data_IF_153733518476
#
_entry.id   IF_153733518476
#
_cell.length_a   1.000
_cell.length_b   1.000
_cell.length_c   1.000
_cell.angle_alpha   90.00
_cell.angle_beta   90.00
_cell.angle_gamma   90.00
#
_symmetry.space_group_name_H-M   'P 1'
#
loop_
_entity.id
_entity.type
_entity.pdbx_description
1 polymer ?
#
# COMPACT_ATOMS: atom_id res chain seq x y z
N UNK A 1 -12.11 -25.66 8.17
CA UNK A 1 -11.81 -26.53 6.70
C UNK A 1 -9.87 -26.32 6.63
N UNK A 2 -9.72 -27.54 6.17
CA UNK A 2 -8.13 -27.97 5.88
C UNK A 2 -7.69 -26.33 4.37
N UNK A 3 -7.39 -25.61 5.21
CA UNK A 3 -6.32 -24.87 3.66
C UNK A 3 -5.56 -24.98 3.32
N UNK A 4 -4.91 -26.35 3.27
CA UNK A 4 -3.97 -27.05 2.06
C UNK A 4 -4.21 -26.72 0.45
N UNK A 5 -4.95 -27.21 0.09
CA UNK A 5 -5.25 -26.99 -1.34
C UNK A 5 -5.61 -25.80 -2.00
N UNK A 6 -5.92 -24.61 -1.21
CA UNK A 6 -6.12 -23.15 -1.65
C UNK A 6 -4.72 -22.52 -1.97
N UNK A 7 -3.62 -22.79 -0.88
CA UNK A 7 -2.22 -22.60 -1.37
C UNK A 7 -1.71 -23.30 -1.46
N UNK A 8 -1.41 -24.31 -1.73
CA UNK A 8 -0.30 -25.32 -2.38
C UNK A 8 0.69 -24.64 -3.21
N UNK A 9 -0.25 -23.71 -4.25
CA UNK A 9 0.81 -23.48 -5.72
C UNK A 9 1.75 -22.55 -4.68
N UNK A 10 1.51 -21.60 -3.57
CA UNK A 10 2.53 -21.09 -2.88
C UNK A 10 3.58 -21.63 -2.41
N UNK A 11 3.31 -22.74 -1.62
CA UNK A 11 4.37 -23.86 -1.29
C UNK A 11 5.38 -24.12 -2.62
N UNK A 12 4.83 -24.24 -3.58
CA UNK A 12 5.23 -25.04 -5.12
C UNK A 12 6.01 -23.24 -5.18
N UNK A 13 5.90 -22.49 -5.49
CA UNK A 13 6.54 -21.20 -5.63
C UNK A 13 7.71 -20.68 -4.53
N UNK A 14 6.92 -20.96 -3.41
CA UNK A 14 8.14 -20.52 -2.57
C UNK A 14 8.76 -20.66 -1.38
N UNK A 15 8.77 -22.66 -2.41
CA UNK A 15 9.46 -23.66 -1.12
C UNK A 15 8.17 -24.33 0.36
N UNK A 16 8.59 -25.00 0.44
CA UNK A 16 7.47 -26.13 1.26
C UNK A 16 7.43 -25.23 2.73
N UNK A 17 6.09 -25.15 3.57
CA UNK A 17 5.74 -24.52 4.58
C UNK A 17 5.79 -22.89 4.59
N UNK A 18 6.01 -22.17 3.19
CA UNK A 18 5.70 -20.58 3.00
C UNK A 18 4.51 -20.30 3.33
N UNK A 19 3.84 -21.38 2.96
CA UNK A 19 1.94 -21.12 2.72
C UNK A 19 1.89 -21.11 4.46
N UNK A 20 2.26 -21.86 5.16
CA UNK A 20 1.80 -22.30 6.40
C UNK A 20 2.64 -20.95 7.75
N UNK A 21 3.98 -20.50 6.66
CA UNK A 21 4.14 -19.56 7.55
C UNK A 21 3.41 -17.98 7.11
N UNK A 22 3.00 -17.87 6.10
CA UNK A 22 2.24 -16.52 5.87
C UNK A 22 0.99 -16.49 6.50
N UNK A 23 0.45 -18.07 6.52
CA UNK A 23 -0.86 -18.37 7.31
C UNK A 23 -0.72 -17.88 9.01
N UNK A 24 0.41 -17.30 9.58
CA UNK A 24 0.99 -17.05 10.65
C UNK A 24 1.16 -14.96 10.76
N UNK A 25 0.98 -14.93 9.83
CA UNK A 25 1.56 -13.12 9.27
C UNK A 25 0.01 -12.62 9.38
N UNK A 26 0.30 -11.66 10.60
CA UNK A 26 -0.89 -9.94 10.65
C UNK A 26 -0.13 -8.86 9.74
N UNK A 27 -0.92 -8.43 8.85
CA UNK A 27 -0.46 -7.26 7.65
C UNK A 27 -1.70 -6.10 7.75
N UNK A 28 -0.91 -5.33 8.25
CA UNK A 28 -2.07 -4.06 8.41
C UNK A 28 -2.29 -2.97 6.76
N UNK A 29 -3.14 -2.69 6.08
CA UNK A 29 -2.96 -1.68 5.02
C UNK A 29 -3.74 -0.60 5.61
N UNK A 30 -3.07 0.87 5.22
CA UNK A 30 -3.41 1.75 5.14
C UNK A 30 -3.94 2.13 3.89
N UNK A 31 -5.38 2.39 4.25
CA UNK A 31 -6.08 2.87 2.61
C UNK A 31 -6.28 1.72 1.67
N UNK A 32 -7.56 1.25 1.37
CA UNK A 32 -7.96 0.57 0.69
C UNK A 32 -9.01 1.03 -0.70
N UNK A 33 -7.90 1.85 -1.41
CA UNK A 33 -8.21 2.80 -2.54
C UNK A 33 -7.62 1.91 -4.05
N UNK A 34 -7.15 2.39 -4.67
CA UNK A 34 -6.65 2.21 -6.19
C UNK A 34 -5.36 1.61 -6.00
N UNK A 35 -4.87 1.34 -4.87
CA UNK A 35 -3.42 0.26 -4.87
C UNK A 35 -4.12 -1.07 -3.47
N UNK A 36 -3.97 0.13 -2.87
CA UNK A 36 -4.69 -0.91 -1.37
C UNK A 36 -6.02 -1.91 -1.41
N UNK A 37 -6.76 -1.68 -2.56
CA UNK A 37 -7.94 -2.93 -2.12
C UNK A 37 -7.23 -4.00 -3.10
N UNK A 38 -6.10 -3.52 -4.43
CA UNK A 38 -5.40 -5.17 -5.29
C UNK A 38 -4.53 -5.68 -4.22
N UNK A 39 -3.98 -4.47 -2.71
CA UNK A 39 -2.96 -5.11 -1.64
C UNK A 39 -3.71 -6.34 -0.94
N UNK A 40 -4.34 -6.26 -0.70
CA UNK A 40 -5.43 -6.70 0.03
C UNK A 40 -5.92 -8.08 -0.66
N UNK A 41 -6.18 -8.24 -1.64
CA UNK A 41 -6.67 -9.13 -2.73
C UNK A 41 -5.78 -10.14 -2.76
N UNK A 42 -4.26 -10.18 -3.42
CA UNK A 42 -3.40 -10.54 -3.58
C UNK A 42 -2.71 -10.58 -2.26
N UNK A 43 -3.00 -10.44 -1.33
CA UNK A 43 -2.68 -10.98 0.18
C UNK A 43 -3.23 -12.60 0.69
N UNK A 44 -4.78 -11.78 0.17
CA UNK A 44 -5.93 -13.08 0.35
C UNK A 44 -5.29 -14.51 0.04
N UNK A 45 -4.91 -13.84 -1.47
CA UNK A 45 -4.42 -15.66 -2.57
C UNK A 45 -3.39 -15.59 -2.50
N UNK A 46 -2.20 -15.17 -1.62
CA UNK A 46 -0.92 -15.57 -1.07
C UNK A 46 -1.43 -16.40 0.04
N UNK A 47 -2.07 -16.52 1.28
CA UNK A 47 -2.93 -17.24 1.66
C UNK A 47 -1.74 -16.36 3.41
N UNK A 48 -2.27 -15.02 3.12
CA UNK A 48 -2.03 -14.38 4.43
C UNK A 48 -3.02 -15.00 5.75
N UNK A 49 -2.59 -14.82 6.86
CA UNK A 49 -3.59 -15.21 8.36
C UNK A 49 -4.93 -14.46 8.51
N UNK A 50 -3.96 -13.21 8.63
CA UNK A 50 -4.58 -12.18 9.13
C UNK A 50 -4.13 -10.50 8.38
N UNK A 51 -5.79 -9.95 8.29
CA UNK A 51 -5.40 -8.60 7.55
C UNK A 51 -6.00 -7.11 8.54
N UNK A 52 -5.65 -6.43 8.70
CA UNK A 52 -6.26 -5.12 9.16
C UNK A 52 -6.66 -4.15 7.74
N UNK A 53 -7.43 -4.07 7.53
CA UNK A 53 -7.92 -3.06 6.81
C UNK A 53 -8.15 -1.55 7.16
N UNK A 54 -7.68 -0.54 6.97
CA UNK A 54 -7.89 0.95 7.62
C UNK A 54 -8.57 1.36 6.12
N UNK A 55 -9.40 2.31 6.50
CA UNK A 55 -9.92 2.92 5.38
C UNK A 55 -11.23 3.36 5.87
N UNK A 56 -11.93 4.81 5.86
CA UNK A 56 -13.15 5.33 6.45
C UNK A 56 -14.02 5.82 5.35
N UNK A 57 -13.58 5.55 3.95
CA UNK A 57 -14.32 6.06 2.80
C UNK A 57 -15.56 5.05 2.51
N UNK A 58 -16.32 5.22 1.37
CA UNK A 58 -17.19 4.61 0.58
C UNK A 58 -16.76 4.22 -0.08
N UNK A 59 -17.75 3.33 -1.36
CA UNK A 59 -17.32 3.29 -2.71
C UNK A 59 -18.23 3.79 -3.57
N UNK A 60 -17.41 4.76 -4.57
CA UNK A 60 -18.15 6.06 -5.42
C UNK A 60 -18.02 5.29 -6.78
N UNK A 61 -18.94 5.66 -7.55
CA UNK A 61 -18.98 5.37 -8.84
C UNK A 61 -17.46 5.72 -9.76
N UNK A 62 -17.49 6.59 -9.07
CA UNK A 62 -15.77 7.54 -9.68
C UNK A 62 -14.60 6.58 -9.86
N UNK A 63 -14.77 5.08 -8.69
CA UNK A 63 -13.40 4.43 -8.48
C UNK A 63 -13.29 3.18 -9.53
N UNK A 64 -14.33 2.98 -9.97
CA UNK A 64 -14.25 2.04 -10.92
C UNK A 64 -13.66 1.57 -11.89
N UNK A 65 -12.84 3.00 -12.48
CA UNK A 65 -11.51 2.64 -13.26
C UNK A 65 -10.06 2.34 -13.17
N UNK A 66 -9.99 1.98 -11.48
CA UNK A 66 -8.99 1.64 -10.41
C UNK A 66 -9.01 0.73 -9.22
N UNK A 67 -10.22 0.64 -8.46
CA UNK A 67 -10.33 0.02 -7.22
C UNK A 67 -11.30 -1.46 -7.56
N UNK A 68 -10.74 -2.28 -6.75
CA UNK A 68 -11.03 -3.77 -7.11
C UNK A 68 -12.67 -3.75 -6.28
N UNK A 69 -12.73 -2.97 -5.59
CA UNK A 69 -14.33 -3.35 -5.05
C UNK A 69 -15.69 -2.11 -5.50
N UNK A 70 -15.16 -1.57 -6.46
CA UNK A 70 -16.18 -0.69 -7.21
C UNK A 70 -16.44 -1.32 -8.34
N UNK A 71 -17.83 -2.06 -7.89
CA UNK A 71 -18.58 -2.51 -8.50
C UNK A 71 -20.16 -2.09 -8.53
N UNK A 72 -20.84 -2.50 -9.57
CA UNK A 72 -22.49 -2.51 -9.58
C UNK A 72 -22.67 -3.33 -8.20
N UNK A 73 -23.97 -2.44 -7.29
CA UNK A 73 -24.35 -2.96 -6.34
C UNK A 73 -23.93 -2.98 -4.93
N UNK A 74 -22.67 -1.94 -5.03
CA UNK A 74 -21.28 -2.42 -3.95
C UNK A 74 -21.30 -0.54 -3.86
N UNK A 75 -21.89 0.71 -4.92
CA UNK A 75 -21.83 1.91 -4.05
C UNK A 75 -22.20 2.24 -3.26
N UNK A 76 -21.99 2.94 -2.19
CA UNK A 76 -22.38 3.71 -1.06
C UNK A 76 -22.02 2.65 0.12
N UNK A 77 -21.21 1.47 -0.32
CA UNK A 77 -20.82 0.72 0.91
C UNK A 77 -19.52 0.88 1.25
N UNK A 78 -18.91 1.13 3.15
CA UNK A 78 -17.56 1.34 3.50
C UNK A 78 -17.27 0.34 2.80
N UNK A 79 -16.01 0.96 2.17
CA UNK A 79 -14.71 0.14 1.09
C UNK A 79 -14.32 -0.94 2.11
N UNK A 80 -13.70 -0.94 3.46
CA UNK A 80 -13.17 -1.99 4.18
C UNK A 80 -14.36 -3.39 4.61
N UNK A 81 -15.52 -2.62 4.39
CA UNK A 81 -16.49 -3.80 4.97
C UNK A 81 -16.85 -4.66 3.53
N UNK A 82 -16.70 -3.92 2.43
CA UNK A 82 -17.31 -4.56 1.45
C UNK A 82 -15.92 -5.55 0.37
N UNK A 83 -14.50 -5.16 1.03
CA UNK A 83 -13.45 -5.98 1.03
C UNK A 83 -13.60 -6.92 1.75
N UNK A 84 -13.68 -6.67 2.97
CA UNK A 84 -13.42 -8.07 3.69
C UNK A 84 -14.54 -8.93 3.95
N UNK A 85 -15.89 -8.79 3.03
CA UNK A 85 -16.90 -9.94 2.55
C UNK A 85 -16.29 -10.27 1.23
N UNK A 86 -15.73 -9.57 0.21
CA UNK A 86 -15.26 -10.23 -0.96
C UNK A 86 -13.42 -11.00 -0.22
N UNK A 87 -12.95 -10.83 0.42
CA UNK A 87 -11.61 -11.42 1.12
C UNK A 87 -12.10 -12.98 1.05
N UNK A 88 -13.35 -12.99 1.99
CA UNK A 88 -13.77 -14.05 2.72
C UNK A 88 -14.35 -14.98 1.70
N UNK A 89 -14.61 -14.53 0.61
CA UNK A 89 -14.76 -15.89 -0.51
C UNK A 89 -13.87 -16.09 -1.10
N UNK A 90 -12.88 -15.64 -0.45
CA UNK A 90 -11.18 -16.24 -1.36
C UNK A 90 -10.83 -17.24 -0.05
N UNK A 91 -10.72 -16.78 0.99
CA UNK A 91 -10.32 -17.51 2.04
C UNK A 91 -11.16 -17.68 3.68
N UNK A 92 -12.09 -18.62 3.47
CA UNK A 92 -12.86 -18.28 4.73
C UNK A 92 -12.53 -18.20 5.75
N UNK A 93 -11.29 -18.96 6.29
CA UNK A 93 -10.23 -18.64 7.47
C UNK A 93 -9.31 -17.20 7.37
N UNK A 94 -9.17 -16.71 7.00
CA UNK A 94 -9.11 -15.20 6.29
C UNK A 94 -9.40 -14.53 7.89
N UNK A 95 -8.46 -14.08 8.67
CA UNK A 95 -9.07 -12.99 10.09
C UNK A 95 -8.57 -11.98 9.16
N UNK A 96 -9.67 -11.14 9.02
CA UNK A 96 -9.93 -9.93 8.57
C UNK A 96 -10.63 -8.73 9.82
N UNK A 97 -9.93 -7.54 10.40
CA UNK A 97 -10.51 -6.55 10.90
C UNK A 97 -10.73 -5.34 10.12
N UNK A 98 -11.86 -5.18 9.40
CA UNK A 98 -12.32 -3.79 8.75
C UNK A 98 -12.20 -3.17 9.80
N UNK A 99 -11.64 -1.83 9.47
CA UNK A 99 -11.17 -0.15 10.56
C UNK A 99 -11.94 0.88 9.63
N UNK A 100 -12.80 0.88 9.94
CA UNK A 100 -13.63 2.62 9.27
C UNK A 100 -13.20 3.65 9.55
N UNK A 101 -11.64 4.21 9.63
CA UNK A 101 -10.80 4.94 10.14
C UNK A 101 -9.88 5.91 8.93
N UNK A 102 -10.09 7.13 8.96
CA UNK A 102 -8.73 7.33 8.70
C UNK A 102 -7.49 7.42 9.34
N UNK A 103 -6.23 6.75 9.24
CA UNK A 103 -5.37 6.72 10.48
C UNK A 103 -5.00 8.31 10.31
N UNK A 104 -4.88 8.61 11.46
CA UNK A 104 -4.08 10.17 11.41
C UNK A 104 -2.95 9.89 12.26
N UNK A 105 -1.80 11.04 12.64
CA UNK A 105 -0.74 11.33 13.36
C UNK A 105 -0.74 11.00 14.63
N UNK A 106 -1.68 11.23 15.24
CA UNK A 106 -2.30 10.82 16.43
C UNK A 106 -2.65 9.55 17.35
N UNK A 107 -3.31 9.04 16.30
CA UNK A 107 -3.65 7.33 16.30
C UNK A 107 -2.85 6.70 16.08
N UNK A 108 -1.17 7.04 15.15
CA UNK A 108 -0.59 6.08 14.76
C UNK A 108 0.08 4.81 15.96
N UNK A 109 0.00 5.46 17.53
CA UNK A 109 0.60 4.21 18.28
C UNK A 109 -0.41 3.56 18.67
N UNK A 110 -2.03 3.97 18.92
CA UNK A 110 -3.02 3.11 19.08
C UNK A 110 -3.29 1.73 17.96
N UNK A 111 -3.08 2.35 16.82
CA UNK A 111 -3.48 1.87 15.91
C UNK A 111 -2.25 1.01 15.20
N UNK A 112 -0.83 1.54 15.09
CA UNK A 112 0.12 0.53 14.78
C UNK A 112 1.07 -0.10 15.40
N UNK A 113 0.54 0.19 16.68
CA UNK A 113 1.23 -0.46 17.90
C UNK A 113 0.55 -2.21 18.64
N UNK A 114 -0.08 -2.20 17.11
CA UNK A 114 -0.95 -3.64 17.60
C UNK A 114 0.17 -5.08 17.38
N UNK A 115 1.55 -4.84 17.16
CA UNK A 115 1.98 -6.09 16.78
C UNK A 115 1.74 -6.45 15.63
N UNK A 116 1.56 -5.91 14.27
CA UNK A 116 1.41 -6.31 13.20
C UNK A 116 3.01 -6.81 12.33
N UNK A 117 3.32 -7.99 11.79
CA UNK A 117 4.11 -8.63 10.78
C UNK A 117 5.05 -7.17 10.03
N UNK A 118 3.57 -6.62 9.60
CA UNK A 118 4.25 -5.69 8.48
C UNK A 118 2.93 -4.88 7.92
N UNK A 119 3.30 -3.36 8.26
CA UNK A 119 2.51 -2.56 7.41
C UNK A 119 2.48 -2.11 6.02
N UNK A 120 1.44 -1.80 5.13
CA UNK A 120 1.69 -1.67 4.01
C UNK A 120 0.85 0.03 3.81
N UNK A 121 1.69 0.69 3.45
CA UNK A 121 1.01 2.18 3.70
C UNK A 121 0.34 2.78 1.94
N UNK A 122 -0.61 2.59 2.09
CA UNK A 122 -1.69 2.73 0.56
C UNK A 122 -2.29 3.77 0.29
N UNK A 123 -2.03 4.67 1.30
CA UNK A 123 -2.86 5.93 1.82
C UNK A 123 -2.07 7.10 1.10
N UNK A 124 -3.09 8.37 0.39
CA UNK A 124 -2.55 9.67 -0.08
C UNK A 124 -2.50 10.92 0.44
N UNK A 125 -2.80 10.70 2.13
CA UNK A 125 -2.58 11.34 2.60
C UNK A 125 -1.05 11.81 3.16
N UNK A 126 -0.82 12.65 2.31
CA UNK A 126 1.15 13.00 2.87
C UNK A 126 1.26 13.33 4.26
N UNK A 127 0.75 14.18 4.84
CA UNK A 127 1.08 13.87 6.08
C UNK A 127 1.39 12.97 7.05
N UNK A 128 0.22 12.15 7.18
CA UNK A 128 -0.03 10.92 7.83
C UNK A 128 1.36 10.50 7.27
N UNK A 129 1.67 9.83 6.07
CA UNK A 129 2.45 8.98 5.00
C UNK A 129 3.63 9.62 5.99
N UNK A 130 4.59 10.68 6.10
CA UNK A 130 5.46 11.04 6.59
C UNK A 130 5.41 10.62 8.01
N UNK A 131 4.44 11.12 8.94
CA UNK A 131 4.78 10.72 10.29
C UNK A 131 4.16 9.12 10.24
N UNK A 132 4.04 8.55 9.41
CA UNK A 132 3.83 7.34 9.75
C UNK A 132 5.39 6.38 9.34
N UNK A 133 5.64 6.78 8.66
CA UNK A 133 7.48 6.57 8.23
C UNK A 133 8.16 6.40 9.37
N UNK A 134 8.43 7.74 10.25
CA UNK A 134 8.63 7.92 11.00
C UNK A 134 8.02 7.12 12.60
N UNK A 135 7.44 7.32 12.66
CA UNK A 135 6.58 6.09 13.87
C UNK A 135 6.78 5.05 13.50
N UNK A 136 6.99 3.73 12.59
CA UNK A 136 7.03 2.67 12.11
C UNK A 136 9.07 2.58 11.86
N UNK A 137 9.75 3.36 11.35
CA UNK A 137 11.18 3.39 11.66
C UNK A 137 11.52 3.24 13.16
N UNK A 138 10.80 4.04 13.79
CA UNK A 138 11.60 4.47 15.34
C UNK A 138 10.94 3.25 16.44
N UNK A 139 9.86 2.76 16.04
CA UNK A 139 9.56 1.47 16.58
C UNK A 139 9.86 0.10 16.11
N UNK A 140 10.99 0.04 14.66
CA UNK A 140 11.24 -1.22 14.40
C UNK A 140 10.40 -1.67 14.04
N UNK A 141 8.81 -1.37 13.33
CA UNK A 141 8.05 -1.87 12.59
C UNK A 141 7.76 -2.06 11.19
N UNK A 142 8.04 -3.14 10.61
CA UNK A 142 8.28 -2.96 9.16
C UNK A 142 7.23 -2.42 8.43
N UNK A 143 8.10 -1.60 6.98
CA UNK A 143 6.75 -0.53 6.55
C UNK A 143 7.50 -1.08 5.17
N UNK A 144 6.39 -0.66 4.12
CA UNK A 144 6.31 -0.49 2.92
C UNK A 144 5.27 0.62 2.37
N UNK A 145 5.72 1.60 1.52
CA UNK A 145 5.22 2.78 1.26
C UNK A 145 4.83 2.53 -0.43
N UNK A 146 3.65 2.88 -0.81
CA UNK A 146 3.39 3.36 -2.31
C UNK A 146 3.81 4.78 -2.70
N UNK A 147 4.10 4.93 -3.58
CA UNK A 147 4.29 6.36 -4.31
C UNK A 147 2.89 6.81 -5.02
N UNK A 148 2.56 8.05 -5.49
CA UNK A 148 1.47 7.95 -6.42
C UNK A 148 1.45 7.03 -7.68
N UNK A 149 0.36 6.44 -7.81
CA UNK A 149 0.38 5.70 -9.06
C UNK A 149 -0.68 6.37 -10.36
N UNK A 150 -1.25 7.41 -9.88
CA UNK A 150 -2.09 8.00 -10.82
C UNK A 150 -1.07 8.93 -12.10
N UNK A 151 -1.83 9.19 -12.94
CA UNK A 151 -0.74 10.43 -14.05
C UNK A 151 0.31 9.43 -15.27
N UNK A 152 0.11 7.54 -14.96
CA UNK A 152 0.97 6.63 -15.27
C UNK A 152 -0.14 5.76 -16.36
N UNK A 153 0.80 5.34 -17.14
CA UNK A 153 -0.09 4.06 -17.68
C UNK A 153 0.73 2.75 -18.31
N UNK A 154 2.40 3.43 -18.00
CA UNK A 154 3.28 1.94 -18.04
C UNK A 154 3.55 1.00 -17.00
N UNK A 155 2.94 -0.05 -16.77
CA UNK A 155 3.11 -0.83 -15.25
C UNK A 155 4.86 -1.28 -15.53
N UNK A 156 5.41 -1.61 -16.84
CA UNK A 156 6.72 -2.55 -16.95
C UNK A 156 7.73 -1.68 -16.35
N UNK A 157 7.50 0.42 -15.81
CA UNK A 157 8.26 1.03 -14.88
C UNK A 157 8.30 1.10 -13.79
N UNK A 158 7.28 -0.08 -13.44
CA UNK A 158 7.35 0.16 -11.55
C UNK A 158 8.15 -0.76 -10.90
N UNK A 159 9.27 -0.19 -10.13
CA UNK A 159 10.10 -0.55 -9.05
C UNK A 159 9.61 -0.59 -8.06
N UNK A 160 10.51 -1.26 -7.04
CA UNK A 160 10.42 -1.21 -5.47
C UNK A 160 12.22 -1.20 -5.16
N UNK A 161 12.40 0.58 -4.66
CA UNK A 161 13.81 0.41 -3.53
C UNK A 161 13.69 1.16 -2.48
N UNK A 162 14.57 1.39 -2.12
CA UNK A 162 14.62 2.34 -0.42
C UNK A 162 13.97 3.38 -0.68
N UNK A 163 13.47 4.51 -0.17
CA UNK A 163 12.57 5.73 -0.40
C UNK A 163 13.43 6.60 -0.22
N UNK A 164 14.91 6.93 0.24
CA UNK A 164 15.58 7.59 -0.17
C UNK A 164 15.84 7.65 -1.41
N UNK A 165 16.36 6.41 -2.54
CA UNK A 165 16.02 6.32 -3.63
C UNK A 165 15.13 6.50 -5.22
N UNK A 166 14.10 6.64 -4.55
CA UNK A 166 13.31 7.08 -4.93
C UNK A 166 13.30 8.30 -6.06
N UNK A 167 12.33 8.20 -7.01
CA UNK A 167 12.87 9.19 -7.99
C UNK A 167 11.22 9.55 -9.03
N UNK A 168 11.67 10.31 -9.79
CA UNK A 168 10.17 10.81 -10.69
C UNK A 168 8.63 10.64 -10.18
N UNK A 169 8.42 11.22 -8.74
CA UNK A 169 7.12 10.85 -7.72
C UNK A 169 7.18 11.85 -6.92
N UNK A 170 6.96 13.34 -6.66
CA UNK A 170 7.03 14.37 -6.48
C UNK A 170 6.55 14.51 -4.87
N UNK A 171 5.64 13.57 -4.51
CA UNK A 171 5.12 13.17 -3.32
C UNK A 171 6.25 12.51 -2.70
N UNK A 172 6.91 11.34 -3.26
CA UNK A 172 7.88 11.07 -2.48
C UNK A 172 8.97 12.03 -2.10
N UNK A 173 9.81 12.73 -3.16
CA UNK A 173 10.56 13.52 -3.16
C UNK A 173 10.32 14.38 -1.88
N UNK A 174 9.32 15.06 -1.75
CA UNK A 174 8.84 15.90 -0.56
C UNK A 174 8.85 15.20 0.67
N UNK A 175 8.16 14.14 0.74
CA UNK A 175 8.32 13.06 2.21
C UNK A 175 10.19 13.02 2.18
N UNK A 176 10.58 12.65 1.24
CA UNK A 176 12.24 12.50 1.52
C UNK A 176 12.90 13.43 2.04
N UNK A 177 12.43 14.78 1.84
CA UNK A 177 12.81 16.39 2.66
C UNK A 177 12.35 16.45 3.67
N UNK A 178 11.21 16.27 4.09
CA UNK A 178 10.19 16.46 5.03
C UNK A 178 11.01 15.44 6.19
N UNK A 179 11.27 14.20 5.65
CA UNK A 179 11.49 13.08 6.87
C UNK A 179 13.72 13.70 7.16
N UNK A 180 14.29 14.12 6.12
CA UNK A 180 15.64 14.78 6.62
C UNK A 180 15.50 15.87 7.52
N UNK A 181 14.26 16.93 7.49
CA UNK A 181 14.51 18.28 7.79
C UNK A 181 13.74 18.14 9.29
N UNK A 182 12.74 17.05 9.89
CA UNK A 182 11.86 17.35 10.81
C UNK A 182 12.32 15.62 11.48
N UNK A 183 12.79 14.57 11.01
CA UNK A 183 12.92 13.57 11.66
C UNK A 183 14.45 12.65 11.68
N UNK A 184 15.06 13.42 11.27
CA UNK A 184 16.81 13.22 11.29
C UNK A 184 17.18 11.69 10.19
N UNK A 185 16.12 11.89 9.16
CA UNK A 185 16.57 10.52 8.32
C UNK A 185 17.87 11.43 7.75
N UNK A 186 18.73 10.15 7.40
CA UNK A 186 20.27 10.48 6.73
C UNK A 186 20.44 11.22 5.64
N UNK A 187 20.65 12.12 5.32
CA UNK A 187 20.91 13.02 4.25
C UNK A 187 22.18 13.02 3.14
N UNK A 188 23.10 12.10 3.42
CA UNK A 188 24.15 11.57 3.02
C UNK A 188 23.64 10.37 1.77
N UNK A 189 23.96 10.48 0.67
CA UNK A 189 23.72 9.29 -0.72
C UNK A 189 23.99 8.21 -0.69
N UNK A 190 25.03 7.66 0.33
CA UNK A 190 24.98 6.34 0.92
C UNK A 190 24.35 5.80 1.92
N UNK A 191 23.65 6.48 2.30
CA UNK A 191 23.16 5.97 3.56
C UNK A 191 21.31 5.88 3.15
N UNK A 192 20.90 4.26 3.47
CA UNK A 192 19.75 4.16 3.33
C UNK A 192 18.51 5.07 4.41
N UNK A 193 17.21 4.93 4.12
CA UNK A 193 16.41 5.34 5.35
C UNK A 193 15.40 3.63 5.94
N UNK A 194 15.59 2.83 5.14
CA UNK A 194 15.52 1.61 5.71
C UNK A 194 13.83 1.25 5.51
N UNK A 195 13.42 2.13 4.64
CA UNK A 195 12.00 1.81 4.52
C UNK A 195 11.59 1.69 2.85
N UNK A 196 11.14 0.62 2.26
CA UNK A 196 10.38 0.43 1.36
C UNK A 196 9.71 0.96 0.69
N UNK A 197 10.03 1.73 -0.60
CA UNK A 197 8.96 2.09 -1.68
C UNK A 197 8.79 1.55 -2.95
N UNK A 198 7.43 1.64 -3.32
CA UNK A 198 7.28 1.30 -4.68
C UNK A 198 6.64 2.61 -5.68
N UNK A 199 7.54 2.93 -6.60
CA UNK A 199 7.04 3.98 -7.46
C UNK A 199 7.27 3.21 -8.86
N UNK A 200 7.07 4.81 -9.87
CA UNK A 200 7.09 4.08 -11.32
C UNK A 200 8.24 5.28 -11.29
N UNK A 201 9.01 4.67 -12.57
CA UNK A 201 9.99 5.93 -13.56
C UNK A 201 9.54 6.35 -14.28
N UNK A 202 8.08 6.10 -14.65
CA UNK A 202 7.27 6.59 -15.57
C UNK A 202 7.04 8.31 -15.17
N UNK A 203 7.48 9.60 -15.92
CA UNK A 203 7.18 10.68 -15.63
C UNK A 203 5.17 10.63 -15.15
N UNK A 204 5.07 11.94 -14.50
CA UNK A 204 3.24 12.10 -14.31
C UNK A 204 3.12 12.45 -15.76
N UNK A 205 1.78 12.41 -15.90
CA UNK A 205 1.02 13.04 -16.77
C UNK A 205 -0.39 13.90 -16.48
N UNK A 206 -0.22 15.23 -16.70
CA UNK A 206 -1.03 15.95 -16.21
C UNK A 206 -2.43 16.41 -17.28
N UNK A 207 -3.40 16.05 -17.09
CA UNK A 207 -4.86 16.84 -17.68
C UNK A 207 -4.54 18.24 -18.04
N UNK A 208 -4.80 18.76 -19.43
CA UNK A 208 -4.57 19.92 -19.68
C UNK A 208 -6.56 20.05 -19.84
N UNK A 209 -6.58 21.67 -19.93
CA UNK A 209 -8.01 22.77 -19.80
C UNK A 209 -8.62 22.05 -20.91
N UNK A 210 -7.84 21.65 -22.12
CA UNK A 210 -8.45 21.48 -23.45
C UNK A 210 -8.77 20.38 -23.85
N UNK A 211 -8.75 18.99 -22.89
CA UNK A 211 -9.02 17.81 -22.91
C UNK A 211 -7.57 17.31 -23.37
N UNK A 212 -6.84 17.95 -23.54
CA UNK A 212 -5.16 16.42 -23.61
C UNK A 212 -4.62 16.47 -22.16
N UNK A 213 -3.80 15.52 -22.29
CA UNK A 213 -2.78 15.09 -21.56
C UNK A 213 -1.60 15.13 -21.58
N UNK A 214 -0.79 15.58 -21.05
CA UNK A 214 1.06 15.96 -21.31
C UNK A 214 1.78 15.46 -20.55
N UNK A 215 2.86 16.04 -19.96
CA UNK A 215 3.94 16.13 -18.81
C UNK A 215 3.89 17.34 -18.54
N UNK A 216 3.12 18.27 -19.17
CA UNK A 216 3.40 19.60 -18.32
C UNK A 216 2.45 19.53 -17.12
N UNK A 217 2.73 20.10 -16.18
CA UNK A 217 2.12 20.53 -14.79
C UNK A 217 1.61 21.85 -14.78
N UNK A 218 -0.02 21.76 -14.84
CA UNK A 218 -0.80 23.23 -15.40
C UNK A 218 -0.53 23.84 -14.08
N UNK A 219 -0.07 25.43 -14.48
CA UNK A 219 -0.03 26.32 -13.47
C UNK A 219 -1.52 26.40 -12.18
N UNK A 220 -0.70 26.71 -11.15
CA UNK A 220 -1.64 26.24 -10.18
C UNK A 220 -3.16 27.55 -9.74
N UNK A 221 -3.77 28.09 -10.70
CA UNK A 221 -4.78 28.33 -10.74
C UNK A 221 -6.10 27.64 -10.96
N UNK A 222 -5.63 26.64 -11.98
CA UNK A 222 -6.77 25.41 -12.56
C UNK A 222 -6.71 24.05 -12.47
N UNK A 223 -5.86 23.71 -11.66
CA UNK A 223 -5.89 22.26 -10.72
C UNK A 223 -6.68 22.08 -9.86
N UNK A 224 -7.77 22.01 -9.54
CA UNK A 224 -8.85 21.57 -8.13
C UNK A 224 -7.47 20.28 -7.31
N UNK A 225 -8.14 21.14 -6.29
CA UNK A 225 -7.91 19.84 -5.31
C UNK A 225 -7.96 18.50 -5.62
N UNK A 226 -7.58 17.45 -5.20
CA UNK A 226 -7.32 16.00 -5.12
C UNK A 226 -9.19 15.47 -4.92
N UNK A 227 -9.74 16.26 -5.28
CA UNK A 227 -11.40 15.89 -4.73
C UNK A 227 -11.76 15.99 -6.33
N UNK A 228 -12.41 14.35 -6.44
CA UNK A 228 -13.27 14.20 -7.79
C UNK A 228 -13.87 14.34 -9.04
N UNK A 229 -12.98 15.63 -9.43
CA UNK A 229 -13.69 16.37 -10.53
C UNK A 229 -12.53 16.92 -11.52
N UNK A 230 -11.06 17.23 -10.56
CA UNK A 230 -10.06 17.99 -11.43
C UNK A 230 -8.59 17.31 -10.72
N UNK A 231 -8.60 16.16 -10.47
CA UNK A 231 -7.47 15.41 -10.22
C UNK A 231 -6.30 14.84 -11.49
N UNK A 232 -5.29 14.32 -10.78
CA UNK A 232 -4.71 13.45 -12.11
C UNK A 232 -5.44 11.66 -12.37
N UNK A 233 -5.34 11.49 -13.46
CA UNK A 233 -6.39 10.31 -13.67
C UNK A 233 -5.49 9.23 -13.87
N UNK A 234 -5.83 8.29 -13.49
CA UNK A 234 -5.64 7.02 -13.01
C UNK A 234 -6.31 5.60 -13.74
N UNK A 235 -5.59 4.52 -13.78
CA UNK A 235 -5.90 3.38 -14.66
C UNK A 235 -5.15 1.90 -13.79
N UNK A 236 -6.43 1.13 -13.63
CA UNK A 236 -6.15 -0.11 -12.70
C UNK A 236 -5.45 -0.95 -12.73
N UNK A 237 -4.13 -1.00 -14.39
CA UNK A 237 -3.28 -2.08 -14.87
C UNK A 237 -2.21 -1.28 -14.11
N UNK A 238 -1.91 0.14 -13.98
CA UNK A 238 -1.11 0.58 -13.16
C UNK A 238 -1.59 0.62 -11.56
N UNK A 239 -2.33 1.14 -10.82
CA UNK A 239 -2.39 0.78 -9.97
C UNK A 239 -2.65 -0.17 -8.89
N UNK A 240 -2.82 -1.37 -9.83
CA UNK A 240 -2.87 -2.61 -9.59
C UNK A 240 -1.51 -3.58 -9.96
N UNK A 241 -0.54 -2.87 -10.68
CA UNK A 241 0.90 -2.67 -10.81
C UNK A 241 1.65 -2.48 -9.42
N UNK A 242 1.19 -1.33 -9.02
CA UNK A 242 2.10 -0.78 -7.95
C UNK A 242 1.37 -1.75 -6.51
N UNK A 243 0.35 -2.46 -6.31
CA UNK A 243 0.12 -3.22 -5.33
C UNK A 243 0.99 -4.45 -5.74
N UNK A 244 0.85 -5.32 -6.78
CA UNK A 244 1.57 -6.60 -7.15
C UNK A 244 2.95 -6.11 -6.87
N UNK A 245 3.86 -5.35 -7.46
CA UNK A 245 4.66 -5.21 -6.63
C UNK A 245 5.33 -4.84 -5.51
N UNK A 246 4.33 -4.17 -4.60
CA UNK A 246 4.14 -3.99 -3.28
C UNK A 246 4.38 -5.79 -2.33
N UNK A 247 3.07 -5.97 -2.96
CA UNK A 247 2.77 -7.49 -2.10
C UNK A 247 4.00 -8.61 -2.51
N UNK A 248 4.98 -8.57 -3.68
CA UNK A 248 6.05 -9.29 -4.25
C UNK A 248 6.70 -9.06 -3.28
N UNK A 249 7.38 -7.78 -2.80
CA UNK A 249 8.41 -7.30 -1.46
C UNK A 249 7.65 -7.47 -0.37
N UNK A 250 6.40 -7.70 -0.27
CA UNK A 250 6.34 -8.50 1.50
C UNK A 250 6.04 -9.18 1.55
N UNK A 251 6.11 -10.30 0.84
CA UNK A 251 6.14 -11.66 0.88
C UNK A 251 7.58 -11.88 0.92
N UNK A 252 8.53 -11.36 -0.01
CA UNK A 252 9.63 -11.85 0.50
C UNK A 252 10.08 -11.38 1.86
N UNK A 253 9.59 -10.49 2.54
CA UNK A 253 9.90 -9.95 3.60
C UNK A 253 9.41 -10.85 4.90
N UNK A 254 8.53 -11.35 4.65
CA UNK A 254 7.52 -12.18 5.31
C UNK A 254 7.81 -13.44 5.57
N UNK A 255 8.56 -13.85 4.74
CA UNK A 255 8.90 -15.45 4.07
C UNK A 255 10.83 -15.28 4.61
N UNK A 256 11.23 -14.43 5.38
CA UNK A 256 12.77 -14.22 5.34
C UNK A 256 12.77 -14.70 6.92
N UNK A 257 13.58 -15.53 7.80
CA UNK A 257 13.37 -16.25 9.16
C UNK A 257 13.44 -15.16 9.60
N UNK A 258 13.06 -15.15 10.76
CA UNK A 258 13.58 -14.29 11.84
C UNK A 258 14.54 -14.94 12.69
N UNK A 259 15.41 -14.37 12.93
CA UNK A 259 16.53 -15.04 13.86
C UNK A 259 15.82 -15.39 15.25
N UNK A 260 15.90 -16.77 15.36
CA UNK A 260 15.47 -17.19 16.83
C UNK A 260 16.46 -15.98 18.00
N UNK A 261 15.51 -15.58 18.78
CA UNK A 261 15.57 -14.88 20.24
C UNK A 261 16.16 -15.98 20.61
N UNK A 262 17.51 -16.29 20.98
CA UNK A 262 18.23 -16.77 21.81
C UNK A 262 17.79 -16.82 22.81
N UNK A 263 16.66 -17.32 23.82
CA UNK A 263 16.28 -17.88 25.14
C UNK A 263 17.18 -17.42 26.19
N UNK A 264 17.55 -16.66 26.95
CA UNK A 264 18.77 -16.65 27.79
C UNK A 264 18.48 -18.01 28.70
N UNK A 265 19.33 -19.04 29.20
CA UNK A 265 19.39 -19.86 29.73
C UNK A 265 19.57 -19.70 31.50
#
# INVERSE_FOLDING_TARGET
MDSTPRFAGIDRLYGRGSAARLQKAHVAIIGVGGVGSWVAEALARSGIGALTLFDADEICLSNTNRQLHALEGQFGKLKVEALRERLHLISPILEIQAVPVFVTSSMLAEQLGRGYDLVLDCCDAFRVKVEMIAFCRRRKIPLIVSGSAGGRIDPTKISVRDLSKTEHDAMLALIRKKLRDEFNFPRGPKRYFGVQAVYSLENVRYPQADGTVCGLRPEAGDVGKLDCGGGIGAAMHVTAGFAMAMVGRALDRLLVEKPQAVTPA
#
